data_IF_450991953030
#
_entry.id   IF_450991953030
#
_cell.length_a   1.000
_cell.length_b   1.000
_cell.length_c   1.000
_cell.angle_alpha   90.00
_cell.angle_beta   90.00
_cell.angle_gamma   90.00
#
_symmetry.space_group_name_H-M   'P 1'
#
loop_
_entity.id
_entity.type
_entity.pdbx_description
1 polymer ?
#
# COMPACT_ATOMS: atom_id res chain seq x y z
N UNK A 1 -2.68 25.57 -52.05
CA UNK A 1 -4.30 24.61 -52.24
C UNK A 1 -3.82 23.20 -51.44
N UNK A 2 -4.62 23.22 -50.96
CA UNK A 2 -5.94 23.42 -50.25
C UNK A 2 -6.40 22.72 -48.72
N UNK A 3 -7.39 23.38 -48.37
CA UNK A 3 -7.75 22.69 -46.69
C UNK A 3 -9.13 21.17 -46.87
N UNK A 4 -9.00 20.71 -46.26
CA UNK A 4 -9.66 19.80 -45.78
C UNK A 4 -10.26 19.05 -44.53
N UNK A 5 -11.27 19.61 -43.94
CA UNK A 5 -12.02 19.18 -42.50
C UNK A 5 -12.69 18.01 -43.38
N UNK A 6 -12.83 16.62 -42.48
CA UNK A 6 -13.90 15.59 -41.99
C UNK A 6 -14.57 15.55 -40.28
N UNK A 7 -15.32 16.28 -40.12
CA UNK A 7 -16.36 16.38 -38.79
C UNK A 7 -17.30 15.24 -39.33
N UNK A 8 -18.00 14.15 -38.65
CA UNK A 8 -19.03 13.24 -38.77
C UNK A 8 -19.18 13.32 -37.33
N UNK A 9 -20.54 14.17 -37.43
CA UNK A 9 -21.83 13.87 -36.48
C UNK A 9 -22.97 12.91 -37.33
N UNK A 10 -23.25 11.97 -35.98
CA UNK A 10 -24.62 11.36 -36.52
C UNK A 10 -25.21 11.26 -35.78
N UNK A 11 -26.72 11.32 -35.73
CA UNK A 11 -27.86 11.64 -34.68
C UNK A 11 -28.07 10.30 -34.20
N UNK A 12 -28.63 10.23 -33.17
CA UNK A 12 -29.50 9.03 -32.16
C UNK A 12 -31.15 10.00 -32.28
N UNK A 13 -31.95 8.86 -33.04
CA UNK A 13 -33.34 9.24 -32.94
C UNK A 13 -33.30 7.92 -31.72
N UNK A 14 -34.40 9.19 -31.25
CA UNK A 14 -35.45 8.63 -29.77
C UNK A 14 -36.15 7.70 -30.54
N UNK A 15 -36.90 6.69 -30.49
CA UNK A 15 -39.02 6.67 -30.00
C UNK A 15 -39.09 4.92 -29.80
N UNK A 16 -40.02 4.75 -28.66
CA UNK A 16 -41.03 3.98 -28.15
C UNK A 16 -40.28 2.79 -27.87
N UNK A 17 -40.71 2.66 -26.39
CA UNK A 17 -41.19 1.41 -25.79
C UNK A 17 -42.92 1.51 -24.87
N UNK A 18 -43.51 0.93 -25.04
CA UNK A 18 -45.02 0.70 -25.26
C UNK A 18 -44.93 0.20 -23.15
N UNK A 19 -46.22 1.06 -22.63
CA UNK A 19 -46.74 0.40 -21.43
C UNK A 19 -47.60 -0.68 -21.87
N UNK A 20 -47.84 -1.45 -20.73
CA UNK A 20 -48.63 -2.72 -20.25
C UNK A 20 -48.51 -2.83 -18.96
N UNK A 21 -49.93 -2.27 -18.42
CA UNK A 21 -50.23 -2.54 -16.95
C UNK A 21 -51.45 -3.82 -17.09
N UNK A 22 -51.00 -4.61 -16.18
CA UNK A 22 -52.50 -4.98 -15.63
C UNK A 22 -52.24 -5.75 -14.13
N UNK A 23 -53.02 -5.81 -13.20
CA UNK A 23 -53.41 -6.00 -11.95
C UNK A 23 -53.74 -7.47 -11.06
N UNK A 24 -53.73 -8.09 -10.34
CA UNK A 24 -54.19 -8.04 -9.24
C UNK A 24 -53.59 -8.85 -7.34
N UNK A 25 -54.21 -8.48 -6.56
CA UNK A 25 -54.25 -8.95 -5.01
C UNK A 25 -55.25 -9.76 -5.35
N UNK A 26 -55.46 -10.40 -3.90
CA UNK A 26 -55.20 -10.54 -2.76
C UNK A 26 -54.64 -11.74 -2.01
N UNK A 27 -54.69 -10.97 -0.65
CA UNK A 27 -55.13 -11.68 0.61
C UNK A 27 -54.26 -12.71 1.39
N UNK A 28 -54.38 -12.38 2.92
CA UNK A 28 -53.68 -12.78 4.26
C UNK A 28 -54.61 -13.92 4.60
N UNK A 29 -53.56 -14.65 5.21
CA UNK A 29 -54.28 -15.60 7.05
C UNK A 29 -53.47 -16.92 7.05
N UNK A 30 -53.05 -16.13 8.84
CA UNK A 30 -52.74 -17.61 9.94
C UNK A 30 -52.56 -19.10 9.68
N UNK A 31 -51.59 -18.89 10.27
CA UNK A 31 -51.69 -20.64 10.90
C UNK A 31 -50.19 -20.75 12.40
N UNK A 32 -51.29 -20.46 13.40
CA UNK A 32 -50.26 -20.77 14.92
C UNK A 32 -50.50 -22.35 14.68
N UNK A 33 -48.70 -23.02 15.41
CA UNK A 33 -48.78 -24.94 16.01
C UNK A 33 -47.68 -24.51 16.09
N UNK A 34 -47.50 -24.76 17.69
CA UNK A 34 -47.05 -25.37 18.74
C UNK A 34 -46.46 -26.77 18.94
N UNK A 35 -45.65 -28.06 19.20
CA UNK A 35 -44.96 -28.64 20.16
C UNK A 35 -44.41 -29.74 19.01
N UNK A 36 -43.14 -29.88 20.26
CA UNK A 36 -42.35 -30.85 20.36
C UNK A 36 -42.67 -32.33 20.74
N UNK A 37 -41.59 -33.44 19.74
CA UNK A 37 -41.43 -34.75 20.00
C UNK A 37 -40.28 -34.76 19.51
N UNK A 38 -39.42 -35.44 20.56
CA UNK A 38 -38.04 -36.44 20.06
C UNK A 38 -38.39 -37.91 19.35
N UNK A 39 -37.07 -38.30 18.50
CA UNK A 39 -36.81 -39.30 17.72
C UNK A 39 -37.14 -39.79 16.58
N UNK A 40 -36.19 -40.37 15.58
CA UNK A 40 -36.54 -41.33 14.35
C UNK A 40 -36.41 -40.57 13.03
N UNK A 41 -35.51 -41.29 12.39
CA UNK A 41 -35.10 -40.69 11.01
C UNK A 41 -36.35 -41.26 10.10
N UNK A 42 -36.89 -40.30 9.10
CA UNK A 42 -37.56 -40.83 7.40
C UNK A 42 -36.76 -40.04 6.69
N UNK A 43 -36.12 -40.62 5.68
CA UNK A 43 -35.89 -39.61 4.61
C UNK A 43 -36.98 -39.31 4.05
N UNK A 44 -36.76 -37.90 2.88
CA UNK A 44 -37.50 -37.66 1.84
C UNK A 44 -36.88 -36.57 0.55
N UNK A 45 -36.49 -37.97 -0.41
CA UNK A 45 -35.17 -37.50 -1.36
C UNK A 45 -36.36 -36.24 -2.29
N UNK A 46 -36.15 -34.94 -2.20
CA UNK A 46 -36.60 -34.13 -3.26
C UNK A 46 -35.72 -33.49 -3.77
N UNK A 47 -35.30 -33.26 -4.85
CA UNK A 47 -34.93 -32.27 -5.76
C UNK A 47 -34.67 -30.89 -5.75
N UNK A 48 -35.35 -30.62 -4.85
CA UNK A 48 -34.87 -28.81 -4.27
C UNK A 48 -33.84 -28.28 -3.34
N UNK A 49 -33.41 -29.52 -2.93
CA UNK A 49 -32.11 -28.84 -1.43
C UNK A 49 -31.22 -28.84 -2.70
N UNK A 50 -30.58 -29.75 -3.83
CA UNK A 50 -29.46 -28.97 -4.65
C UNK A 50 -29.70 -27.90 -5.70
N UNK A 51 -30.63 -26.95 -5.40
CA UNK A 51 -30.76 -25.49 -5.67
C UNK A 51 -30.39 -24.27 -5.02
N UNK A 52 -30.36 -24.84 -3.78
CA UNK A 52 -30.17 -23.55 -2.45
C UNK A 52 -28.75 -23.70 -1.91
N UNK A 53 -28.33 -24.93 -2.42
CA UNK A 53 -26.61 -25.91 -1.59
C UNK A 53 -25.65 -24.75 -2.59
N UNK A 54 -26.18 -24.76 -4.11
CA UNK A 54 -25.22 -23.96 -5.02
C UNK A 54 -25.14 -22.48 -4.96
N UNK A 55 -26.49 -22.08 -4.81
CA UNK A 55 -26.33 -20.13 -4.09
C UNK A 55 -25.39 -20.20 -2.84
N UNK A 56 -25.67 -20.88 -1.55
CA UNK A 56 -24.78 -20.47 -0.37
C UNK A 56 -23.32 -20.88 -0.52
N UNK A 57 -22.98 -21.71 -1.82
CA UNK A 57 -21.32 -21.79 -1.86
C UNK A 57 -21.09 -20.55 -2.75
N UNK A 58 -21.65 -19.59 -3.57
CA UNK A 58 -21.52 -18.45 -4.16
C UNK A 58 -21.16 -17.46 -2.79
N UNK A 59 -21.38 -17.28 -1.92
CA UNK A 59 -21.58 -16.21 -0.84
C UNK A 59 -20.95 -16.74 0.78
N UNK A 60 -19.75 -17.60 0.47
CA UNK A 60 -19.38 -17.91 1.70
C UNK A 60 -17.73 -18.78 1.05
N UNK A 61 -16.34 -18.13 0.92
CA UNK A 61 -15.57 -19.06 0.59
C UNK A 61 -14.82 -19.46 2.19
N UNK A 62 -15.17 -19.94 2.88
CA UNK A 62 -14.41 -20.35 4.07
C UNK A 62 -15.67 -21.57 4.61
N UNK A 63 -14.72 -22.71 4.28
CA UNK A 63 -14.58 -24.31 4.57
C UNK A 63 -14.99 -25.03 3.39
N UNK A 64 -13.69 -25.51 3.34
CA UNK A 64 -12.97 -27.04 3.42
C UNK A 64 -11.68 -26.90 3.01
N UNK A 65 -10.76 -27.13 3.37
CA UNK A 65 -9.43 -27.89 3.44
C UNK A 65 -9.13 -29.23 3.91
N UNK A 66 -8.91 -30.04 2.73
CA UNK A 66 -8.42 -31.29 2.66
C UNK A 66 -7.14 -31.35 2.79
N UNK A 67 -6.61 -32.23 4.01
CA UNK A 67 -5.48 -32.51 4.13
C UNK A 67 -4.56 -33.34 3.54
N UNK A 68 -3.55 -32.39 3.64
CA UNK A 68 -1.87 -32.36 2.39
C UNK A 68 -1.46 -33.66 3.03
N UNK A 69 -0.85 -34.57 2.84
CA UNK A 69 0.09 -35.38 3.40
C UNK A 69 1.47 -35.29 3.67
N UNK A 70 1.85 -34.31 3.93
CA UNK A 70 3.08 -33.70 4.33
C UNK A 70 3.01 -32.58 5.73
N UNK A 71 2.57 -33.56 6.94
CA UNK A 71 2.71 -33.38 7.91
C UNK A 71 3.54 -33.24 8.48
N UNK A 72 4.95 -32.16 9.09
CA UNK A 72 5.79 -31.97 9.86
C UNK A 72 5.68 -30.77 10.04
N UNK A 73 5.67 -30.02 11.56
CA UNK A 73 5.95 -29.39 12.14
C UNK A 73 4.35 -27.97 12.04
N UNK A 74 3.02 -28.68 12.68
CA UNK A 74 1.71 -28.40 12.06
C UNK A 74 1.83 -26.36 12.68
N UNK A 75 2.26 -25.84 13.29
CA UNK A 75 1.70 -24.44 14.12
C UNK A 75 2.20 -23.63 13.27
N UNK A 76 4.13 -24.18 12.85
CA UNK A 76 4.81 -22.42 12.19
C UNK A 76 4.30 -22.46 10.59
N UNK A 77 4.03 -23.75 10.25
CA UNK A 77 3.79 -23.83 8.45
C UNK A 77 2.57 -22.96 8.52
N UNK A 78 1.15 -22.41 9.38
CA UNK A 78 0.32 -21.56 9.76
C UNK A 78 0.47 -20.30 9.05
N UNK A 79 1.45 -19.49 9.81
CA UNK A 79 1.71 -17.95 9.53
C UNK A 79 2.85 -17.71 8.64
N UNK A 80 3.32 -18.95 7.99
CA UNK A 80 4.34 -18.90 7.20
C UNK A 80 5.52 -18.21 8.32
N UNK A 81 5.94 -18.59 9.26
CA UNK A 81 7.13 -18.46 10.00
C UNK A 81 7.08 -16.78 10.61
N UNK A 82 5.97 -16.09 10.11
CA UNK A 82 5.93 -14.38 10.47
C UNK A 82 6.21 -13.81 12.01
N UNK A 83 7.26 -13.91 12.29
CA UNK A 83 8.15 -12.86 13.84
C UNK A 83 7.34 -12.18 14.09
N UNK A 84 6.59 -11.06 15.24
CA UNK A 84 6.14 -10.26 15.61
C UNK A 84 6.33 -10.46 16.77
N UNK A 85 7.26 -8.78 17.05
CA UNK A 85 7.44 -8.46 18.30
C UNK A 85 6.44 -8.13 19.10
N UNK A 86 6.38 -8.42 20.39
CA UNK A 86 5.56 -8.01 22.00
C UNK A 86 4.70 -7.30 21.75
N UNK A 87 5.28 -5.94 21.72
CA UNK A 87 4.65 -4.56 21.73
C UNK A 87 3.37 -4.98 20.45
N UNK A 88 3.87 -4.96 19.70
CA UNK A 88 3.44 -4.99 17.95
C UNK A 88 2.30 -6.02 18.29
N UNK A 89 2.10 -7.43 18.89
CA UNK A 89 1.08 -7.99 18.69
C UNK A 89 0.30 -7.57 19.47
N UNK A 90 0.94 -6.94 21.35
CA UNK A 90 -0.23 -7.10 22.05
C UNK A 90 -1.29 -5.68 21.24
N UNK A 91 -1.20 -4.72 21.02
CA UNK A 91 -0.95 -3.68 20.14
C UNK A 91 -2.35 -4.02 18.91
N UNK A 92 -1.76 -4.80 18.38
CA UNK A 92 -3.10 -5.54 17.39
C UNK A 92 -3.89 -6.33 18.03
N UNK A 93 -3.67 -7.11 18.86
CA UNK A 93 -4.66 -7.98 19.72
C UNK A 93 -5.72 -7.23 20.39
N UNK A 94 -5.08 -5.97 21.08
CA UNK A 94 -5.79 -4.96 21.42
C UNK A 94 -6.74 -3.66 20.77
N UNK A 95 -6.30 -4.08 19.50
CA UNK A 95 -6.93 -2.77 18.26
C UNK A 95 -6.18 -1.95 18.63
N UNK A 96 -5.32 -1.47 19.56
CA UNK A 96 -4.55 0.11 19.21
C UNK A 96 -3.95 0.37 17.79
N UNK A 97 -3.36 1.46 17.55
CA UNK A 97 -2.65 1.86 16.31
C UNK A 97 -1.36 1.14 16.49
N UNK A 98 -0.92 0.76 15.61
CA UNK A 98 -0.02 0.43 14.83
C UNK A 98 0.49 0.33 13.20
N UNK A 99 1.70 1.40 13.38
CA UNK A 99 2.34 2.02 11.91
C UNK A 99 3.33 0.67 11.32
N UNK A 100 3.08 0.52 9.83
CA UNK A 100 4.19 0.06 9.55
C UNK A 100 5.29 0.60 8.87
N UNK A 101 6.84 0.61 9.03
CA UNK A 101 7.48 1.21 8.46
C UNK A 101 8.39 0.04 7.19
N UNK A 102 9.07 0.72 6.18
CA UNK A 102 9.82 -0.42 5.73
C UNK A 102 11.09 -0.40 5.67
N UNK A 103 11.84 -1.45 4.98
CA UNK A 103 13.70 -1.35 5.39
C UNK A 103 14.22 -0.98 4.24
N UNK A 104 14.13 -1.15 3.32
CA UNK A 104 14.55 -0.48 2.26
C UNK A 104 14.98 0.89 2.02
N UNK A 105 14.50 1.75 2.82
CA UNK A 105 15.12 3.22 3.47
C UNK A 105 16.19 3.17 3.98
N UNK A 106 16.50 1.63 4.81
CA UNK A 106 17.42 1.82 5.87
C UNK A 106 18.23 1.25 4.73
N UNK A 107 18.36 0.01 3.78
CA UNK A 107 19.36 -0.87 3.96
C UNK A 107 19.95 0.27 2.27
N UNK A 108 19.26 0.48 1.78
CA UNK A 108 19.41 1.14 -0.11
C UNK A 108 19.17 2.82 -0.07
N UNK A 109 17.94 3.37 0.96
CA UNK A 109 18.10 4.48 0.89
C UNK A 109 18.71 5.87 1.22
N UNK A 110 19.59 5.83 2.19
CA UNK A 110 20.44 6.23 3.12
C UNK A 110 21.39 5.56 3.53
N UNK A 111 22.89 6.41 3.99
CA UNK A 111 24.18 6.29 4.22
C UNK A 111 24.00 5.17 5.65
N UNK A 112 25.01 4.85 6.20
CA UNK A 112 25.34 4.66 7.21
C UNK A 112 26.37 5.51 7.88
N UNK A 113 26.01 6.98 9.35
CA UNK A 113 25.37 6.12 10.01
C UNK A 113 23.59 6.41 10.02
N UNK A 114 23.15 7.61 8.91
CA UNK A 114 22.30 8.16 8.90
C UNK A 114 20.84 7.67 9.14
N UNK A 115 20.94 6.43 8.23
CA UNK A 115 20.15 6.01 8.04
C UNK A 115 19.54 4.82 9.50
N UNK A 116 20.23 4.78 10.45
CA UNK A 116 20.19 4.60 10.97
C UNK A 116 19.24 5.09 12.30
N UNK A 117 20.12 6.37 12.42
CA UNK A 117 19.82 7.47 13.44
C UNK A 117 18.18 8.02 12.87
N UNK A 118 18.18 8.21 11.57
CA UNK A 118 16.93 8.27 11.20
C UNK A 118 15.51 7.07 11.25
N UNK A 119 15.75 5.92 10.96
CA UNK A 119 15.06 4.83 11.64
C UNK A 119 14.83 4.65 12.93
N UNK A 120 15.64 5.13 13.96
CA UNK A 120 15.44 5.53 15.13
C UNK A 120 14.40 6.73 15.18
N UNK A 121 14.26 7.72 15.07
CA UNK A 121 13.73 8.93 14.97
C UNK A 121 12.68 8.99 14.53
N UNK A 122 12.32 8.02 13.47
CA UNK A 122 10.86 7.50 12.73
C UNK A 122 10.19 7.08 13.32
N UNK A 123 10.94 6.25 14.43
CA UNK A 123 9.93 5.10 15.28
C UNK A 123 9.55 5.84 16.33
N UNK A 124 10.72 7.02 17.06
CA UNK A 124 10.13 7.34 18.10
C UNK A 124 9.13 8.99 17.80
N UNK A 125 8.99 9.29 16.25
CA UNK A 125 7.68 9.83 15.54
C UNK A 125 6.57 9.33 16.11
N UNK A 126 6.80 7.72 15.69
CA UNK A 126 5.62 7.15 15.97
C UNK A 126 4.86 6.62 17.04
N UNK A 127 5.61 6.29 18.06
CA UNK A 127 5.54 6.00 19.47
C UNK A 127 5.28 7.35 20.12
N UNK A 128 5.86 8.58 19.85
CA UNK A 128 5.01 10.13 20.71
C UNK A 128 4.01 10.76 19.93
N UNK A 129 3.12 10.06 19.07
CA UNK A 129 2.32 10.06 18.34
C UNK A 129 1.26 9.09 19.20
N UNK A 130 1.32 8.33 19.77
CA UNK A 130 0.76 7.31 20.53
C UNK A 130 0.07 5.78 19.58
N UNK A 131 1.17 6.16 18.83
CA UNK A 131 0.82 4.46 17.85
C UNK A 131 2.39 3.74 17.94
N UNK A 132 2.05 2.44 17.75
CA UNK A 132 3.26 1.40 17.88
C UNK A 132 3.99 1.21 16.59
N UNK A 133 5.01 1.48 16.41
CA UNK A 133 6.04 1.28 15.17
C UNK A 133 6.34 -0.08 15.04
N UNK A 134 5.86 -0.35 13.60
CA UNK A 134 6.59 -2.31 13.38
C UNK A 134 7.60 -1.88 11.80
N UNK A 135 8.88 -1.56 11.84
CA UNK A 135 9.51 -2.12 11.05
C UNK A 135 9.44 -3.25 10.96
N UNK A 136 9.59 -3.32 9.60
CA UNK A 136 9.22 -4.55 9.03
C UNK A 136 10.45 -5.06 8.17
N UNK A 137 11.46 -6.34 8.34
CA UNK A 137 12.12 -7.33 6.93
C UNK A 137 12.22 -8.27 7.29
N UNK A 138 13.17 -9.21 6.85
CA UNK A 138 13.17 -10.27 6.49
C UNK A 138 14.86 -10.36 7.27
N UNK A 139 14.84 -11.07 8.70
CA UNK A 139 15.99 -11.41 9.12
C UNK A 139 16.63 -12.53 9.35
N UNK A 140 17.90 -13.32 8.31
CA UNK A 140 18.13 -14.38 8.27
C UNK A 140 17.42 -15.66 8.17
N UNK A 141 16.11 -15.17 6.91
CA UNK A 141 14.93 -15.81 6.78
C UNK A 141 13.98 -15.55 7.43
N UNK A 142 13.76 -14.90 8.37
CA UNK A 142 12.53 -15.35 8.89
C UNK A 142 11.74 -14.04 8.61
N UNK A 143 10.74 -13.32 8.69
CA UNK A 143 9.75 -12.57 8.61
C UNK A 143 9.69 -11.84 9.71
N UNK A 144 10.37 -10.43 10.18
CA UNK A 144 9.95 -9.84 11.26
C UNK A 144 8.94 -8.61 11.88
N UNK A 145 8.23 -8.23 12.15
CA UNK A 145 7.38 -7.45 12.12
C UNK A 145 7.94 -6.49 13.52
N UNK A 146 8.11 -5.31 13.47
CA UNK A 146 8.97 -4.42 14.72
C UNK A 146 10.14 -5.36 14.93
N UNK A 147 11.10 -4.09 14.77
CA UNK A 147 12.73 -5.02 14.65
C UNK A 147 13.04 -4.60 15.99
N UNK A 148 13.58 -5.31 17.09
CA UNK A 148 14.82 -4.85 17.98
C UNK A 148 16.14 -3.54 17.43
N UNK A 149 16.01 -2.62 18.59
CA UNK A 149 17.01 -1.40 17.99
C UNK A 149 18.38 -2.08 17.62
N UNK A 150 18.98 -3.31 18.68
CA UNK A 150 19.98 -4.42 17.62
C UNK A 150 19.68 -4.61 16.36
N UNK A 151 18.53 -5.54 16.07
CA UNK A 151 18.04 -6.01 14.66
C UNK A 151 18.11 -4.95 13.84
N UNK A 152 17.67 -3.36 13.81
CA UNK A 152 17.87 -2.37 13.11
C UNK A 152 19.09 -1.82 13.14
N UNK A 153 19.98 -2.23 14.07
CA UNK A 153 21.28 -1.56 13.70
C UNK A 153 22.31 -2.30 12.80
N UNK A 154 22.21 -3.87 13.31
CA UNK A 154 22.51 -5.19 12.07
C UNK A 154 22.43 -4.70 10.62
N UNK A 155 21.18 -4.30 10.48
CA UNK A 155 20.54 -4.04 9.18
C UNK A 155 20.90 -3.24 8.84
N UNK A 156 20.84 -1.53 9.10
CA UNK A 156 21.60 -0.86 9.24
C UNK A 156 23.32 -0.53 8.41
N UNK A 157 23.72 -1.34 9.30
CA UNK A 157 25.36 -1.96 8.86
C UNK A 157 25.42 -2.73 7.59
N UNK A 158 24.31 -3.68 7.76
CA UNK A 158 24.56 -4.37 6.43
C UNK A 158 24.45 -3.68 5.42
N UNK A 159 22.94 -2.79 5.10
CA UNK A 159 23.14 -1.81 4.31
C UNK A 159 22.64 -2.79 2.70
N UNK A 160 23.93 -2.45 1.78
CA UNK A 160 23.56 -2.70 0.40
C UNK A 160 23.84 -3.99 0.32
N UNK A 161 24.15 -5.16 1.44
CA UNK A 161 24.33 -6.52 1.21
C UNK A 161 23.58 -7.45 2.05
N UNK A 162 22.33 -6.46 2.43
CA UNK A 162 21.03 -6.82 2.52
C UNK A 162 20.47 -6.90 1.34
N UNK A 163 19.56 -8.03 0.91
CA UNK A 163 18.69 -8.62 -0.44
C UNK A 163 17.66 -7.04 -0.56
N UNK A 164 17.81 -6.13 -1.76
CA UNK A 164 16.41 -5.68 -1.73
C UNK A 164 15.18 -6.29 -1.82
N UNK A 165 13.97 -6.58 -1.17
CA UNK A 165 13.26 -7.28 -1.24
C UNK A 165 11.73 -7.26 -2.07
N UNK A 166 11.56 -7.20 -3.29
CA UNK A 166 9.90 -6.72 -3.03
C UNK A 166 9.10 -8.29 -3.29
N UNK A 167 8.05 -8.11 -3.38
CA UNK A 167 7.36 -9.30 -3.07
C UNK A 167 7.41 -10.68 -3.81
N UNK A 168 8.17 -10.95 -5.14
CA UNK A 168 8.48 -11.44 -5.67
C UNK A 168 9.95 -12.49 -5.46
N UNK A 169 10.82 -11.38 -4.18
CA UNK A 169 12.17 -11.74 -3.44
C UNK A 169 11.54 -12.68 -2.38
N UNK A 170 10.67 -12.46 -1.75
CA UNK A 170 10.31 -13.16 -0.65
C UNK A 170 10.77 -14.55 -0.47
N UNK A 171 9.98 -15.30 -1.02
CA UNK A 171 10.26 -16.89 -0.93
C UNK A 171 11.82 -17.07 -1.14
N UNK A 172 12.39 -16.27 -2.29
CA UNK A 172 13.56 -16.39 -2.73
C UNK A 172 14.35 -15.91 -1.24
N UNK A 173 14.13 -15.34 -0.74
CA UNK A 173 15.16 -14.76 0.69
C UNK A 173 14.76 -15.54 1.50
N UNK A 174 13.64 -15.98 1.99
CA UNK A 174 13.19 -16.59 3.07
C UNK A 174 14.12 -18.34 2.89
N UNK A 175 14.16 -18.40 1.96
CA UNK A 175 14.22 -20.10 1.45
C UNK A 175 16.22 -19.84 1.40
N UNK A 176 16.60 -19.11 1.07
CA UNK A 176 18.36 -18.67 1.08
C UNK A 176 18.47 -18.63 2.92
N UNK A 177 17.56 -18.04 3.64
CA UNK A 177 17.79 -18.32 5.44
C UNK A 177 18.56 -16.59 4.76
N UNK A 178 18.48 -15.53 3.65
CA UNK A 178 18.93 -14.48 3.91
C UNK A 178 18.70 -13.03 4.58
N UNK A 179 19.20 -12.15 4.81
CA UNK A 179 18.52 -10.88 5.34
C UNK A 179 18.14 -10.33 4.08
N UNK A 180 17.12 -9.58 4.18
CA UNK A 180 16.00 -8.46 2.85
C UNK A 180 15.90 -7.64 3.62
N UNK A 181 15.79 -6.17 2.86
CA UNK A 181 14.88 -4.92 3.45
C UNK A 181 13.55 -5.31 2.29
N UNK A 182 12.68 -5.04 3.49
CA UNK A 182 11.56 -5.24 2.27
C UNK A 182 11.56 -3.60 1.86
N UNK A 183 10.71 -3.98 0.29
CA UNK A 183 10.15 -2.91 -0.17
C UNK A 183 8.90 -2.35 0.07
N UNK A 184 8.23 -1.09 -0.39
CA UNK A 184 6.78 -0.63 -0.38
C UNK A 184 6.30 -1.94 -0.66
N UNK A 185 5.87 -2.84 -1.57
CA UNK A 185 5.34 -4.06 -1.85
C UNK A 185 5.35 -5.17 -0.79
N UNK A 186 6.64 -5.43 -0.48
CA UNK A 186 7.19 -6.40 0.60
C UNK A 186 6.40 -5.94 1.46
N UNK A 187 6.65 -4.88 2.08
CA UNK A 187 5.89 -4.48 3.70
C UNK A 187 4.63 -4.23 3.80
N UNK A 188 3.73 -3.82 2.52
CA UNK A 188 2.47 -3.69 2.51
C UNK A 188 2.15 -5.57 2.48
N UNK A 189 2.60 -6.49 1.66
CA UNK A 189 2.18 -7.73 1.86
C UNK A 189 1.95 -8.15 3.83
N UNK A 190 3.78 -8.20 3.93
CA UNK A 190 3.06 -8.15 5.40
C UNK A 190 2.79 -7.73 6.32
N UNK A 191 2.88 -6.53 6.31
CA UNK A 191 1.40 -5.33 7.19
C UNK A 191 -0.08 -6.41 6.74
N UNK A 192 -0.02 -5.86 5.79
CA UNK A 192 -1.42 -6.71 5.55
C UNK A 192 -2.08 -8.09 6.20
N UNK A 193 -1.02 -8.62 6.29
CA UNK A 193 -1.12 -10.41 6.61
C UNK A 193 -1.00 -10.59 7.98
N UNK A 194 -0.62 -9.46 8.89
CA UNK A 194 -0.77 -9.51 10.23
C UNK A 194 -1.85 -8.24 10.86
N UNK A 195 -2.43 -7.62 9.79
CA UNK A 195 -3.51 -6.71 10.22
C UNK A 195 -3.14 -5.26 10.16
N UNK A 196 -1.80 -5.08 10.24
CA UNK A 196 -1.39 -3.67 10.27
C UNK A 196 -2.24 -2.96 8.82
N UNK A 197 -2.92 -1.71 8.92
CA UNK A 197 -3.76 -1.15 8.06
C UNK A 197 -3.23 0.41 7.17
N UNK A 198 -2.07 0.86 8.28
CA UNK A 198 -1.39 1.98 7.70
C UNK A 198 0.34 1.57 7.88
N UNK A 199 0.88 2.19 6.93
CA UNK A 199 2.34 1.73 6.33
C UNK A 199 2.62 2.98 6.02
N UNK A 200 3.77 3.28 6.77
CA UNK A 200 4.83 5.21 6.17
C UNK A 200 5.66 4.75 5.70
N UNK A 201 6.63 5.35 4.20
CA UNK A 201 7.23 5.45 3.57
C UNK A 201 7.76 6.99 3.05
N UNK A 202 8.97 7.18 2.73
CA UNK A 202 9.68 8.40 2.20
C UNK A 202 8.50 8.56 1.15
N UNK A 203 8.61 7.66 -0.01
CA UNK A 203 8.41 8.12 -1.40
C UNK A 203 8.22 6.55 -1.75
N UNK A 204 6.73 6.34 -2.81
CA UNK A 204 6.76 4.75 -3.47
C UNK A 204 7.76 5.03 -4.99
N UNK A 205 7.97 3.78 -5.36
CA UNK A 205 8.04 3.07 -6.60
C UNK A 205 6.79 3.56 -7.28
N UNK A 206 7.44 3.91 -8.55
CA UNK A 206 6.20 3.89 -10.15
C UNK A 206 6.68 3.91 -11.64
N UNK A 207 5.95 4.08 -12.17
CA UNK A 207 6.25 4.25 -13.62
C UNK A 207 7.46 4.65 -13.90
N UNK A 208 8.47 4.59 -14.75
CA UNK A 208 9.55 5.02 -14.50
C UNK A 208 9.74 5.85 -16.31
N UNK A 209 10.67 7.19 -16.10
CA UNK A 209 10.22 7.55 -17.46
C UNK A 209 10.69 7.19 -18.71
N UNK A 210 9.93 7.06 -19.46
CA UNK A 210 10.03 5.93 -21.14
C UNK A 210 9.39 5.36 -20.66
N UNK A 211 8.52 4.86 -19.57
CA UNK A 211 8.02 3.18 -19.45
C UNK A 211 7.06 2.47 -20.06
N UNK A 212 6.42 3.55 -21.16
CA UNK A 212 5.45 2.91 -21.78
C UNK A 212 6.47 2.16 -22.81
N UNK A 213 7.71 2.81 -23.00
CA UNK A 213 8.55 1.82 -23.89
C UNK A 213 9.33 0.89 -23.31
N UNK A 214 9.69 1.17 -22.15
CA UNK A 214 11.07 0.36 -21.53
C UNK A 214 10.20 -1.10 -20.71
N UNK A 215 8.73 -0.66 -20.74
CA UNK A 215 7.98 -1.38 -19.03
C UNK A 215 8.29 -1.50 -17.72
N UNK A 216 9.78 -0.73 -17.77
CA UNK A 216 9.62 -0.46 -16.65
C UNK A 216 8.90 0.31 -15.77
N UNK A 217 8.21 -0.65 -14.73
CA UNK A 217 7.04 -0.28 -13.78
C UNK A 217 7.17 -0.50 -12.73
N UNK A 218 7.18 0.08 -11.17
CA UNK A 218 7.20 -0.72 -9.79
C UNK A 218 6.36 -1.66 -9.80
N UNK A 219 6.77 -2.57 -9.26
CA UNK A 219 5.93 -3.51 -8.59
C UNK A 219 4.98 -3.07 -7.20
N UNK A 220 5.19 -2.11 -6.42
CA UNK A 220 4.57 -0.89 -5.87
C UNK A 220 3.10 -0.48 -6.10
N UNK A 221 3.00 -0.34 -7.15
CA UNK A 221 1.97 -0.22 -8.05
C UNK A 221 1.09 -0.88 -7.85
N UNK A 222 1.43 -2.00 -8.70
CA UNK A 222 0.52 -3.63 -8.52
C UNK A 222 0.27 -4.16 -7.12
N UNK A 223 0.86 -3.72 -5.95
CA UNK A 223 0.86 -4.07 -4.64
C UNK A 223 -0.60 -3.31 -4.23
N UNK A 224 -0.29 -2.13 -4.45
CA UNK A 224 -0.86 -1.13 -4.16
C UNK A 224 -2.52 -1.41 -4.80
N UNK A 225 -2.93 -2.40 -5.85
CA UNK A 225 -3.72 -2.34 -6.71
C UNK A 225 -4.81 -3.83 -5.69
N UNK A 226 -3.85 -4.33 -5.32
CA UNK A 226 -4.05 -5.85 -4.41
C UNK A 226 -4.49 -5.79 -3.25
N UNK A 227 -3.80 -4.31 -2.38
CA UNK A 227 -3.73 -5.13 -0.93
C UNK A 227 -3.87 -3.56 -0.04
N UNK A 228 -4.93 -4.20 0.49
CA UNK A 228 -5.59 -2.91 1.79
C UNK A 228 -4.62 -2.87 2.75
N UNK A 229 -4.07 -1.43 2.28
CA UNK A 229 -3.29 -0.94 3.25
C UNK A 229 -3.13 0.95 2.63
N UNK A 230 -2.97 1.70 3.80
CA UNK A 230 -3.20 3.19 3.51
C UNK A 230 -1.23 3.02 3.28
N UNK A 231 -1.09 3.91 2.19
CA UNK A 231 0.08 4.59 2.77
C UNK A 231 0.67 5.46 2.75
N UNK A 232 1.42 6.37 3.37
CA UNK A 232 1.44 7.54 3.58
C UNK A 232 2.50 7.72 2.86
N UNK A 233 3.09 8.32 2.19
CA UNK A 233 4.28 8.69 1.41
C UNK A 233 4.92 10.40 0.78
N UNK A 234 5.67 11.03 0.41
CA UNK A 234 5.79 12.20 -0.22
C UNK A 234 5.55 11.84 -1.48
N UNK A 235 4.67 11.38 -2.21
CA UNK A 235 4.13 11.12 -3.66
C UNK A 235 5.10 9.93 -3.88
N UNK A 236 5.73 9.73 -5.27
CA UNK A 236 6.13 9.29 -6.10
C UNK A 236 7.66 9.80 -5.78
N UNK A 237 8.87 8.63 -6.00
CA UNK A 237 9.84 9.19 -5.70
C UNK A 237 10.41 9.99 -7.36
N UNK A 238 11.13 11.10 -6.95
CA UNK A 238 11.13 12.38 -8.08
C UNK A 238 11.96 12.14 -9.60
N UNK A 239 12.41 10.66 -9.42
CA UNK A 239 13.12 9.81 -10.84
C UNK A 239 12.15 9.56 -12.02
N UNK A 240 11.07 9.16 -11.41
CA UNK A 240 9.87 8.53 -11.85
C UNK A 240 9.02 9.42 -12.92
N UNK A 241 7.75 8.91 -13.55
CA UNK A 241 6.88 9.73 -14.34
C UNK A 241 5.67 9.39 -13.32
N UNK A 242 5.37 10.94 -12.52
CA UNK A 242 4.32 10.72 -11.56
C UNK A 242 2.85 10.82 -12.74
N UNK A 243 2.56 11.98 -13.75
CA UNK A 243 1.52 11.22 -14.74
C UNK A 243 1.40 9.60 -14.84
N UNK A 244 1.99 9.53 -15.68
CA UNK A 244 1.97 7.61 -16.06
C UNK A 244 1.36 7.19 -14.51
N UNK A 245 2.36 7.50 -13.60
CA UNK A 245 2.24 6.71 -12.50
C UNK A 245 0.38 6.84 -11.47
N UNK A 246 0.06 7.94 -11.70
CA UNK A 246 -1.22 8.54 -11.23
C UNK A 246 -2.21 7.87 -12.54
N UNK A 247 -2.11 7.66 -13.73
CA UNK A 247 -2.79 6.66 -15.17
C UNK A 247 -2.59 5.10 -14.18
N UNK A 248 -1.71 4.80 -14.37
CA UNK A 248 -1.43 3.42 -13.64
C UNK A 248 -2.48 2.39 -12.39
N UNK A 249 -2.31 3.95 -11.36
CA UNK A 249 -2.64 3.50 -9.86
C UNK A 249 -4.97 3.68 -10.35
N UNK A 250 -4.84 4.88 -11.14
CA UNK A 250 -6.26 4.41 -11.64
C UNK A 250 -6.62 3.63 -12.11
N UNK A 251 -5.76 3.02 -13.63
CA UNK A 251 -5.78 1.77 -13.77
C UNK A 251 -5.90 0.25 -12.77
N UNK A 252 -5.52 0.69 -11.48
CA UNK A 252 -5.33 -0.16 -10.76
C UNK A 252 -6.50 -0.45 -9.33
N UNK A 253 -7.69 0.84 -9.41
CA UNK A 253 -8.23 1.00 -8.80
C UNK A 253 -7.72 1.46 -7.41
N UNK A 254 -6.98 1.82 -6.97
CA UNK A 254 -5.64 2.57 -6.13
C UNK A 254 -6.75 4.36 -5.87
N UNK A 255 -7.22 4.32 -4.45
CA UNK A 255 -7.66 5.78 -3.86
C UNK A 255 -6.50 6.49 -4.21
N UNK A 256 -6.54 7.97 -4.67
CA UNK A 256 -5.10 8.48 -4.53
C UNK A 256 -5.18 9.61 -3.51
N UNK A 257 -5.21 10.46 -3.12
CA UNK A 257 -4.80 11.30 -1.99
C UNK A 257 -3.88 12.43 -1.56
N UNK A 258 -4.47 13.94 -1.93
CA UNK A 258 -3.44 14.39 -1.75
C UNK A 258 -3.91 15.30 -0.33
N UNK A 259 -2.80 15.23 1.08
CA UNK A 259 -2.91 15.53 2.00
C UNK A 259 -2.69 16.73 2.09
N UNK A 260 -3.73 17.83 2.34
CA UNK A 260 -3.66 19.48 2.61
C UNK A 260 -3.74 20.13 1.61
N UNK A 261 -3.70 19.47 0.21
CA UNK A 261 -3.16 19.34 -1.07
C UNK A 261 -4.37 19.58 -2.07
N UNK A 262 -4.37 20.32 -2.95
CA UNK A 262 -5.25 19.55 -4.24
C UNK A 262 -3.88 19.20 -5.54
N UNK A 263 -2.89 19.05 -5.27
CA UNK A 263 -1.98 19.03 -6.37
C UNK A 263 -0.85 17.43 -5.57
N UNK A 264 -0.89 16.60 -6.38
CA UNK A 264 -0.20 15.33 -6.07
C UNK A 264 1.03 15.44 -5.62
N UNK A 265 2.39 15.46 -4.63
CA UNK A 265 2.97 15.82 -4.46
C UNK A 265 4.58 14.88 -5.24
N UNK A 266 5.80 15.61 -5.90
CA UNK A 266 6.54 14.83 -5.93
C UNK A 266 8.07 14.98 -5.36
N UNK A 267 7.63 14.43 -4.11
CA UNK A 267 8.57 13.79 -3.26
C UNK A 267 9.47 14.69 -2.71
N UNK A 268 10.40 15.62 -2.98
CA UNK A 268 11.25 16.97 -3.11
C UNK A 268 10.78 18.12 -2.94
N UNK A 269 9.77 17.99 -3.64
CA UNK A 269 8.68 19.33 -4.02
C UNK A 269 7.28 18.83 -3.43
N UNK A 270 6.77 20.09 -2.96
CA UNK A 270 5.22 19.89 -2.84
C UNK A 270 4.60 20.02 -4.03
N UNK A 271 4.97 20.12 -5.40
CA UNK A 271 4.23 20.80 -6.20
C UNK A 271 4.74 20.02 -7.35
N UNK A 272 4.05 18.98 -7.96
CA UNK A 272 4.67 18.29 -9.26
C UNK A 272 3.80 18.75 -10.76
N UNK A 273 3.13 19.53 -10.61
CA UNK A 273 2.31 19.95 -11.16
C UNK A 273 0.93 19.07 -12.15
N UNK A 274 0.63 18.51 -11.10
CA UNK A 274 0.07 16.90 -11.55
C UNK A 274 -1.46 17.40 -10.54
N UNK A 275 -2.25 17.38 -10.48
CA UNK A 275 -3.98 17.48 -10.06
C UNK A 275 -3.76 16.21 -9.01
N UNK A 276 -4.30 16.09 -7.49
CA UNK A 276 -4.32 14.37 -6.76
C UNK A 276 -6.10 14.42 -7.24
N UNK A 277 -5.83 13.01 -7.01
CA UNK A 277 -7.52 12.70 -7.58
C UNK A 277 -8.74 13.25 -6.92
N UNK A 278 -8.05 13.47 -5.24
CA UNK A 278 -9.10 13.53 -3.93
C UNK A 278 -8.18 14.21 -3.56
N UNK A 279 -8.28 15.12 -2.47
CA UNK A 279 -8.28 15.82 -1.32
C UNK A 279 -8.75 15.65 -0.39
N UNK A 280 -7.70 15.40 1.18
CA UNK A 280 -8.35 15.47 2.27
C UNK A 280 -7.86 16.46 2.82
N UNK A 281 -8.22 16.81 3.85
CA UNK A 281 -7.50 18.22 5.18
C UNK A 281 -6.74 17.72 6.24
N UNK A 282 -7.58 16.54 6.88
CA UNK A 282 -7.79 15.62 8.46
C UNK A 282 -7.23 14.96 8.36
N UNK A 283 -6.94 13.90 9.13
CA UNK A 283 -6.36 12.68 9.59
C UNK A 283 -7.57 11.84 9.82
N UNK A 284 -8.69 12.21 10.15
CA UNK A 284 -9.95 12.10 10.10
C UNK A 284 -10.93 11.62 9.45
N UNK A 285 -10.71 12.48 8.12
CA UNK A 285 -11.16 11.96 6.46
C UNK A 285 -10.08 10.74 6.48
N UNK A 286 -9.09 11.30 6.31
CA UNK A 286 -8.16 9.74 5.66
C UNK A 286 -8.74 8.10 6.34
N UNK A 287 -8.89 8.13 7.64
CA UNK A 287 -9.39 7.46 8.42
C UNK A 287 -10.65 7.09 8.12
N UNK A 288 -11.69 8.05 7.81
CA UNK A 288 -13.04 7.32 7.32
C UNK A 288 -13.19 6.72 5.38
N UNK A 289 -12.04 7.32 5.33
CA UNK A 289 -11.82 6.63 3.71
C UNK A 289 -11.13 5.34 4.12
N UNK A 290 -10.33 5.15 4.84
CA UNK A 290 -9.70 3.69 5.29
C UNK A 290 -10.85 2.82 5.90
N UNK A 291 -11.40 2.98 6.40
CA UNK A 291 -12.69 2.33 7.16
C UNK A 291 -13.84 1.93 5.96
N UNK A 292 -13.66 2.96 5.21
CA UNK A 292 -14.95 2.74 4.23
C UNK A 292 -14.16 1.65 2.94
N UNK A 293 -13.39 1.57 2.71
CA UNK A 293 -12.72 0.58 1.77
C UNK A 293 -12.67 -0.84 2.43
N UNK A 294 -12.40 -0.75 3.77
CA UNK A 294 -12.41 -2.00 4.51
C UNK A 294 -13.67 -2.56 4.87
N UNK A 295 -14.79 -1.63 5.02
CA UNK A 295 -15.78 -2.64 5.39
C UNK A 295 -16.97 -3.02 3.97
N UNK A 296 -16.36 -2.18 2.50
CA UNK A 296 -16.88 -2.43 1.28
C UNK A 296 -15.71 -3.84 0.57
N UNK A 297 -14.47 -3.94 1.65
CA UNK A 297 -13.80 -5.38 0.86
C UNK A 297 -13.51 -4.81 -0.44
N UNK A 298 -12.74 -3.86 -0.44
CA UNK A 298 -12.02 -3.34 -2.24
C UNK A 298 -10.92 -4.05 -2.32
N UNK A 299 -10.59 -4.65 -1.51
CA UNK A 299 -8.93 -4.96 -1.38
C UNK A 299 -7.78 -4.30 -2.16
N UNK A 300 -8.25 -2.95 -2.79
CA UNK A 300 -7.16 -2.22 -2.56
C UNK A 300 -6.51 -1.38 -2.22
N UNK A 301 -5.39 -1.11 -1.87
CA UNK A 301 -4.75 0.26 -1.30
C UNK A 301 -5.13 1.65 -1.30
N UNK A 302 -4.72 2.48 -0.20
CA UNK A 302 -4.83 3.88 -0.83
C UNK A 302 -3.57 4.67 -0.95
N UNK A 303 -3.52 5.27 -1.66
CA UNK A 303 -2.26 6.45 -1.60
C UNK A 303 -2.40 7.85 -0.90
N UNK A 304 -1.75 8.29 0.42
CA UNK A 304 -1.69 9.41 0.60
C UNK A 304 -0.36 9.98 0.22
N UNK A 305 -0.53 11.19 -0.59
CA UNK A 305 0.49 12.02 -0.93
C UNK A 305 0.66 13.23 0.00
N UNK A 306 1.56 13.28 0.80
CA UNK A 306 1.86 14.25 2.13
C UNK A 306 3.19 15.53 1.06
N UNK A 307 2.57 16.30 1.27
CA UNK A 307 3.48 17.46 1.00
C UNK A 307 4.98 17.80 1.95
N UNK A 308 6.08 17.81 0.98
CA UNK A 308 7.58 17.95 2.00
C UNK A 308 7.16 19.53 3.22
N UNK A 309 7.46 19.57 4.13
CA UNK A 309 7.11 20.72 4.77
C UNK A 309 7.76 22.01 4.11
N UNK A 310 6.70 22.76 4.49
CA UNK A 310 7.38 24.33 3.45
C UNK A 310 8.77 24.58 3.76
N UNK A 311 9.24 24.90 4.78
CA UNK A 311 10.66 25.45 4.75
C UNK A 311 11.75 24.56 4.93
N UNK A 312 11.24 23.32 4.12
CA UNK A 312 12.28 22.55 3.71
C UNK A 312 12.38 22.50 1.81
N UNK A 313 11.20 23.40 1.26
CA UNK A 313 10.62 23.81 -0.13
C UNK A 313 11.76 24.33 -0.57
N UNK A 314 12.40 25.18 0.21
CA UNK A 314 13.71 25.96 -0.80
C UNK A 314 14.95 25.56 -1.24
N UNK A 315 14.81 24.11 -0.82
CA UNK A 315 15.92 23.14 -1.11
C UNK A 315 14.88 22.56 -2.45
N UNK A 316 14.34 22.48 -2.74
CA UNK A 316 13.59 21.60 -3.81
C UNK A 316 13.84 22.24 -5.32
N UNK A 317 14.44 23.46 -5.78
CA UNK A 317 14.31 24.10 -6.75
C UNK A 317 15.71 23.13 -7.23
N UNK A 318 17.01 23.76 -6.54
CA UNK A 318 18.23 22.72 -6.61
C UNK A 318 18.18 21.27 -6.82
N UNK A 319 17.19 20.71 -5.79
CA UNK A 319 17.04 19.25 -6.63
C UNK A 319 16.78 18.98 -7.65
N UNK A 320 15.45 19.32 -7.85
CA UNK A 320 15.03 19.24 -9.24
C UNK A 320 15.95 19.69 -10.29
N UNK A 321 16.98 20.56 -10.32
CA UNK A 321 17.61 21.16 -11.72
C UNK A 321 18.71 19.82 -11.32
N UNK A 322 18.85 19.40 -10.05
CA UNK A 322 19.99 17.72 -10.02
C UNK A 322 19.22 17.10 -10.79
N UNK A 323 18.45 16.31 -10.41
CA UNK A 323 17.15 15.72 -11.04
C UNK A 323 17.73 15.65 -13.14
N UNK A 324 16.97 16.42 -12.89
CA UNK A 324 17.08 16.76 -14.49
C UNK A 324 18.61 16.47 -15.50
N UNK A 325 19.42 16.96 -14.73
CA UNK A 325 20.18 17.04 -14.82
C UNK A 325 21.19 15.39 -14.57
N UNK A 326 20.79 14.88 -13.86
CA UNK A 326 21.28 13.35 -13.81
C UNK A 326 20.43 12.32 -14.70
N UNK A 327 19.26 12.86 -15.14
CA UNK A 327 18.49 12.07 -15.97
C UNK A 327 19.07 12.46 -17.35
N UNK A 328 19.68 14.00 -17.52
CA UNK A 328 20.31 13.61 -18.54
C UNK A 328 21.19 12.77 -18.54
N UNK A 329 22.42 12.58 -18.01
CA UNK A 329 23.14 12.12 -17.38
C UNK A 329 22.94 10.44 -18.01
N UNK A 330 22.15 10.00 -17.46
CA UNK A 330 22.01 8.75 -17.55
C UNK A 330 21.67 7.72 -18.87
N UNK A 331 20.86 8.78 -19.91
CA UNK A 331 20.91 8.92 -21.61
C UNK A 331 22.16 8.51 -22.02
N UNK A 332 23.08 9.92 -21.36
CA UNK A 332 24.82 9.75 -22.58
C UNK A 332 25.36 8.76 -22.05
N UNK A 333 25.23 8.31 -20.59
CA UNK A 333 25.80 6.90 -20.22
C UNK A 333 24.95 5.66 -20.34
N UNK A 334 24.23 5.40 -21.27
CA UNK A 334 23.38 4.35 -21.28
C UNK A 334 22.82 3.85 -20.38
N UNK A 335 22.98 3.98 -19.17
CA UNK A 335 22.31 3.68 -17.87
C UNK A 335 20.52 3.64 -17.98
N UNK A 336 20.52 1.96 -17.92
CA UNK A 336 19.05 1.16 -17.98
C UNK A 336 18.73 0.83 -16.89
N UNK A 337 17.47 0.25 -16.68
CA UNK A 337 17.08 -1.28 -15.69
C UNK A 337 17.32 -0.90 -14.22
N UNK A 338 17.72 -1.85 -13.70
CA UNK A 338 17.41 -1.40 -12.18
C UNK A 338 18.98 -0.59 -11.80
N UNK A 339 19.78 0.22 -12.37
CA UNK A 339 20.96 0.87 -12.55
C UNK A 339 20.75 2.29 -12.23
N UNK A 340 19.42 2.34 -12.81
CA UNK A 340 18.99 4.06 -12.88
C UNK A 340 18.71 4.96 -11.78
N UNK A 341 18.22 4.17 -10.54
CA UNK A 341 17.56 4.80 -9.79
C UNK A 341 18.72 5.01 -8.73
N UNK A 342 19.50 3.98 -8.35
CA UNK A 342 20.45 4.22 -7.70
C UNK A 342 21.79 5.31 -7.93
N UNK A 343 21.68 5.19 -9.37
CA UNK A 343 22.89 5.96 -10.05
C UNK A 343 22.07 7.64 -10.03
N UNK A 344 21.48 7.59 -9.93
CA UNK A 344 20.25 8.96 -10.11
C UNK A 344 20.16 9.50 -8.87
N UNK A 345 19.67 8.72 -7.09
CA UNK A 345 20.19 9.07 -6.16
C UNK A 345 21.64 9.58 -5.65
N UNK A 346 22.30 9.13 -6.31
CA UNK A 346 24.08 9.32 -5.93
C UNK A 346 23.75 10.51 -6.44
N UNK A 347 24.05 10.74 -7.90
CA UNK A 347 24.30 11.55 -8.43
C UNK A 347 23.36 13.20 -7.99
N UNK A 348 22.22 13.30 -7.61
CA UNK A 348 21.21 14.12 -6.89
C UNK A 348 22.18 14.61 -5.47
N UNK A 349 22.41 13.59 -4.84
CA UNK A 349 23.31 13.67 -3.33
C UNK A 349 24.32 14.21 -3.84
N UNK A 350 25.01 14.10 -4.44
CA UNK A 350 26.41 14.75 -4.90
C UNK A 350 26.04 16.28 -5.25
N UNK A 351 25.45 16.52 -6.50
CA UNK A 351 24.87 17.93 -6.83
C UNK A 351 24.34 18.87 -5.55
N UNK A 352 23.78 18.22 -5.14
CA UNK A 352 23.00 19.34 -3.92
C UNK A 352 23.92 19.39 -2.65
N UNK A 353 24.84 18.56 -2.35
CA UNK A 353 25.91 18.48 -1.32
C UNK A 353 25.58 18.16 -0.44
N UNK A 354 24.51 16.82 -0.08
CA UNK A 354 23.71 16.67 0.77
C UNK A 354 22.22 16.63 1.38
N UNK A 355 22.17 19.05 0.51
CA UNK A 355 21.09 18.77 0.58
C UNK A 355 19.33 17.95 0.42
N UNK A 356 19.64 16.91 -0.40
CA UNK A 356 18.62 15.96 -0.48
C UNK A 356 18.81 14.71 0.36
N UNK A 357 19.43 14.30 0.83
CA UNK A 357 19.63 13.87 2.40
C UNK A 357 18.18 14.08 3.33
N UNK A 358 18.85 15.87 4.10
CA UNK A 358 18.07 16.83 4.41
C UNK A 358 16.76 16.85 4.77
N UNK A 359 16.33 16.80 2.83
CA UNK A 359 14.87 16.87 2.72
C UNK A 359 14.61 15.39 2.50
N UNK A 360 15.17 14.38 1.87
CA UNK A 360 14.58 13.16 2.10
C UNK A 360 14.08 12.73 3.97
N UNK A 361 15.16 12.88 4.82
CA UNK A 361 15.27 12.58 6.25
C UNK A 361 13.44 13.70 6.63
N UNK A 362 13.74 14.94 6.31
CA UNK A 362 12.17 16.02 6.45
C UNK A 362 10.99 14.91 6.47
N UNK A 363 11.10 14.91 4.63
CA UNK A 363 9.35 14.37 4.18
C UNK A 363 9.36 12.66 5.07
N UNK A 364 10.24 12.36 5.22
CA UNK A 364 9.89 10.75 6.26
C UNK A 364 9.59 10.87 7.58
N UNK A 365 9.92 11.89 8.21
CA UNK A 365 9.73 12.18 9.61
C UNK A 365 8.09 13.14 9.57
N UNK A 366 7.96 13.84 9.04
CA UNK A 366 6.53 14.55 8.38
C UNK A 366 5.53 13.57 7.98
N UNK A 367 6.07 12.50 6.92
CA UNK A 367 5.33 10.91 6.86
C UNK A 367 4.20 10.31 8.36
N UNK A 368 5.52 10.25 8.81
CA UNK A 368 5.47 9.13 9.84
C UNK A 368 4.91 10.04 11.26
N UNK A 369 4.90 10.99 11.59
CA UNK A 369 3.72 12.02 11.94
C UNK A 369 2.00 11.67 11.16
N UNK A 370 1.97 11.94 9.64
CA UNK A 370 0.66 12.23 9.39
C UNK A 370 0.44 10.72 9.58
N UNK A 371 0.62 9.91 9.24
CA UNK A 371 0.10 8.15 9.28
C UNK A 371 0.26 7.78 10.75
N UNK A 372 0.71 8.13 12.07
CA UNK A 372 0.63 8.22 13.35
C UNK A 372 -1.19 8.36 13.35
N UNK A 373 -0.86 10.16 13.31
CA UNK A 373 -2.62 10.69 12.90
C UNK A 373 -3.61 9.76 12.47
N UNK A 374 -3.37 9.29 11.02
CA UNK A 374 -4.00 8.69 9.99
C UNK A 374 -4.33 7.26 10.98
N UNK A 375 -3.28 6.22 11.54
CA UNK A 375 -3.43 5.35 11.96
C UNK A 375 -4.41 5.55 13.80
N UNK A 376 -3.93 6.22 14.26
CA UNK A 376 -5.02 6.42 15.47
C UNK A 376 -6.38 7.03 14.96
N UNK A 377 -6.89 7.36 14.20
CA UNK A 377 -7.70 8.24 13.71
C UNK A 377 -8.73 6.96 13.22
N UNK A 378 -7.93 5.65 12.55
CA UNK A 378 -8.78 4.68 12.15
C UNK A 378 -8.81 3.73 13.21
N UNK A 379 -8.13 2.92 14.41
CA UNK A 379 -8.33 2.29 16.05
C UNK A 379 -9.75 3.13 16.34
N UNK A 380 -9.99 4.48 16.63
CA UNK A 380 -11.05 5.12 16.90
C UNK A 380 -12.35 4.45 16.01
N UNK A 381 -12.46 4.85 15.37
CA UNK A 381 -13.63 4.48 14.05
C UNK A 381 -13.49 2.72 14.55
N UNK A 382 -12.89 2.11 13.69
CA UNK A 382 -12.86 0.62 14.04
C UNK A 382 -13.57 0.06 15.53
N UNK A 383 -13.04 0.95 16.95
CA UNK A 383 -13.51 0.36 17.93
C UNK A 383 -14.87 1.00 19.07
N UNK A 384 -15.30 1.74 17.68
CA UNK A 384 -16.74 2.74 17.46
C UNK A 384 -17.85 1.67 16.60
N UNK A 385 -17.97 1.28 15.86
CA UNK A 385 -18.16 0.21 14.89
C UNK A 385 -19.04 -1.09 15.46
#
# INVERSE_FOLDING_TARGET
>A
MAVGNASIYYHLNLEQFHVLRSSNRPSCCKGRGLLVKQGMEWGFSTRAQCRVATIARHISPALCSAPNPFMMGTQAIVDGGIQIRADVRDALERGFPVVALESTIISHGMPYPQNFETAKEVESIVRDSGAVPATIAILDGAPCIGLEEAELKKLAQLGKKAIKTSRRDIAHVIAKQATGATTVSATMFFAAKVGISVFVTGGIGGVHRDGEITMDVSSDLTELGRTAVTVVCAGVKSILDIPRTLEFLETQGVTVIGYGTDEFPAFFTPRSGCKAPTRVNTAEECAAITVANMNMGLQSGILVGVPIPAHYAAAAEPVEIAIQTSLKEIKDKNITGAAVTPFVLNRVNELTGGASLSANIALIKNNARVGSEIAIATAALVEGS
#
